data_IF_875956108752
#
_entry.id   IF_875956108752
#
_cell.length_a   1.000
_cell.length_b   1.000
_cell.length_c   1.000
_cell.angle_alpha   90.00
_cell.angle_beta   90.00
_cell.angle_gamma   90.00
#
_symmetry.space_group_name_H-M   'P 1'
#
loop_
_entity.id
_entity.type
_entity.pdbx_description
1 polymer ?
#
# COMPACT_ATOMS: atom_id res chain seq x y z
N UNK A 1 3.28 -10.17 -10.56
CA UNK A 1 3.08 -9.20 -9.30
C UNK A 1 1.73 -8.77 -9.83
N UNK A 2 0.49 -9.33 -9.50
CA UNK A 2 -0.79 -8.85 -9.13
C UNK A 2 -1.32 -8.69 -7.96
N UNK A 3 -1.25 -7.51 -7.25
CA UNK A 3 -2.00 -7.29 -6.52
C UNK A 3 -3.36 -7.29 -6.62
N UNK A 4 -4.07 -7.81 -6.06
CA UNK A 4 -6.02 -7.81 -5.81
C UNK A 4 -6.54 -8.73 -7.10
N UNK A 5 -5.94 -9.30 -7.93
CA UNK A 5 -6.60 -10.76 -8.77
C UNK A 5 -7.90 -10.98 -8.01
N UNK A 6 -8.48 -11.24 -8.49
CA UNK A 6 -9.75 -12.69 -8.66
C UNK A 6 -9.48 -14.32 -8.06
N UNK A 7 -9.48 -14.62 -6.76
CA UNK A 7 -8.75 -15.96 -6.55
C UNK A 7 -9.38 -17.21 -7.52
N UNK A 8 -8.63 -17.56 -8.46
CA UNK A 8 -8.76 -18.52 -9.13
C UNK A 8 -8.11 -18.20 -10.63
N UNK A 9 -7.64 -17.05 -10.98
CA UNK A 9 -6.76 -16.60 -11.91
C UNK A 9 -5.56 -16.82 -12.14
N UNK A 10 -5.11 -17.89 -12.86
CA UNK A 10 -3.69 -18.05 -12.70
C UNK A 10 -3.06 -17.47 -14.27
N UNK A 11 -3.72 -16.81 -15.15
CA UNK A 11 -3.47 -16.29 -16.59
C UNK A 11 -3.50 -14.23 -15.91
N UNK A 12 -2.14 -13.55 -16.13
CA UNK A 12 -1.85 -12.31 -16.63
C UNK A 12 -2.98 -11.58 -16.68
N UNK A 13 -4.31 -11.29 -16.76
CA UNK A 13 -5.29 -10.44 -17.15
C UNK A 13 -4.45 -9.35 -17.79
N UNK A 14 -5.41 -9.29 -19.26
CA UNK A 14 -4.83 -8.09 -20.06
C UNK A 14 -5.12 -6.65 -18.82
N UNK A 15 -4.75 -5.58 -19.59
CA UNK A 15 -4.68 -4.19 -18.91
C UNK A 15 -6.07 -3.73 -18.88
N UNK A 16 -7.01 -4.48 -20.11
CA UNK A 16 -8.34 -3.94 -20.05
C UNK A 16 -9.16 -4.84 -18.79
N UNK A 17 -9.10 -6.22 -18.38
CA UNK A 17 -9.37 -7.21 -17.47
C UNK A 17 -8.92 -6.41 -15.89
N UNK A 18 -7.67 -5.79 -15.94
CA UNK A 18 -7.11 -5.25 -14.65
C UNK A 18 -7.86 -4.19 -14.38
N UNK A 19 -8.02 -3.20 -15.36
CA UNK A 19 -8.89 -1.96 -15.05
C UNK A 19 -10.28 -2.11 -14.85
N UNK A 20 -10.85 -3.25 -15.37
CA UNK A 20 -12.21 -3.57 -14.78
C UNK A 20 -12.85 -3.80 -13.68
N UNK A 21 -11.55 -5.17 -13.28
CA UNK A 21 -11.37 -5.69 -11.74
C UNK A 21 -11.58 -4.06 -10.93
N UNK A 22 -10.51 -3.48 -11.17
CA UNK A 22 -10.29 -2.46 -10.24
C UNK A 22 -11.59 -1.38 -10.32
N UNK A 23 -11.78 -0.95 -11.07
CA UNK A 23 -13.42 -0.29 -10.99
C UNK A 23 -14.70 -1.38 -10.26
N UNK A 24 -14.68 -2.55 -10.41
CA UNK A 24 -15.76 -3.42 -10.15
C UNK A 24 -15.81 -3.13 -8.62
N UNK A 25 -14.27 -3.17 -8.25
CA UNK A 25 -13.96 -3.19 -6.52
C UNK A 25 -14.28 -1.34 -6.19
N UNK A 26 -13.91 -0.38 -7.11
CA UNK A 26 -14.58 0.96 -6.70
C UNK A 26 -15.39 0.67 -6.54
N UNK A 27 -16.42 1.12 -7.48
CA UNK A 27 -17.44 0.62 -7.52
C UNK A 27 -18.69 -0.04 -6.47
N UNK A 28 -18.63 -0.89 -6.21
CA UNK A 28 -18.63 -1.77 -4.94
C UNK A 28 -18.43 -1.01 -3.27
N UNK A 29 -17.71 0.09 -3.50
CA UNK A 29 -17.17 0.90 -2.16
C UNK A 29 -15.73 -0.36 -1.38
N UNK A 30 -14.78 -1.12 -1.87
CA UNK A 30 -13.89 -1.88 -1.78
C UNK A 30 -13.01 -0.90 -1.51
N UNK A 31 -12.23 -0.61 -0.29
CA UNK A 31 -11.11 0.14 -0.35
C UNK A 31 -10.07 -0.24 -0.91
N UNK A 32 -9.61 0.39 -1.81
CA UNK A 32 -8.50 0.50 -3.16
C UNK A 32 -7.36 0.80 -2.85
N UNK A 33 -7.25 1.91 -1.99
CA UNK A 33 -6.39 3.21 -1.36
C UNK A 33 -7.15 4.66 -2.09
N UNK A 34 -6.11 5.44 -1.85
CA UNK A 34 -6.18 6.88 -1.39
C UNK A 34 -5.26 7.76 -2.86
N UNK A 35 -6.40 8.59 -3.35
CA UNK A 35 -5.46 9.17 -4.60
C UNK A 35 -5.15 10.73 -3.57
N UNK A 36 -3.79 11.49 -4.22
CA UNK A 36 -3.79 13.16 -3.53
C UNK A 36 -4.20 13.81 -4.63
N UNK A 37 -5.13 15.01 -4.84
CA UNK A 37 -5.39 15.84 -5.59
C UNK A 37 -4.42 17.19 -5.72
N UNK A 38 -4.76 17.86 -6.98
CA UNK A 38 -4.27 19.24 -7.00
C UNK A 38 -4.65 19.65 -8.32
N UNK A 39 -6.03 21.09 -7.72
CA UNK A 39 -6.63 21.77 -8.45
C UNK A 39 -7.74 20.77 -9.53
N UNK A 40 -8.14 19.89 -8.69
CA UNK A 40 -8.99 19.00 -9.05
C UNK A 40 -8.49 17.53 -9.90
N UNK A 41 -7.20 17.74 -10.18
CA UNK A 41 -6.58 16.63 -10.95
C UNK A 41 -5.96 15.68 -10.23
N UNK A 42 -6.08 14.45 -10.15
CA UNK A 42 -5.51 13.27 -9.56
C UNK A 42 -3.40 13.02 -9.70
N UNK A 43 -2.96 13.47 -8.75
CA UNK A 43 -1.59 13.86 -9.10
C UNK A 43 -0.64 12.76 -8.47
N UNK A 44 -0.93 11.74 -7.12
CA UNK A 44 -0.34 10.45 -6.81
C UNK A 44 -1.31 9.76 -5.74
N UNK A 45 -1.08 8.41 -5.80
CA UNK A 45 -1.43 7.22 -4.99
C UNK A 45 -0.76 6.65 -4.33
N UNK A 46 -1.60 5.98 -3.50
CA UNK A 46 -1.64 4.94 -2.30
C UNK A 46 -2.12 3.62 -1.97
N UNK A 47 -1.73 2.90 -2.35
CA UNK A 47 -2.32 1.60 -2.17
C UNK A 47 -2.40 1.44 -1.31
N UNK A 48 -3.34 1.37 -0.16
CA UNK A 48 -4.14 0.76 0.55
C UNK A 48 -5.46 0.09 1.15
N UNK A 49 -5.71 -0.82 1.79
CA UNK A 49 -6.79 -1.69 2.14
C UNK A 49 -6.72 -2.52 3.26
N UNK A 50 -8.10 -3.19 3.66
CA UNK A 50 -7.50 -4.32 4.75
C UNK A 50 -6.51 -5.24 3.96
N UNK A 51 -6.01 -6.18 4.87
CA UNK A 51 -4.95 -6.80 4.67
C UNK A 51 -5.53 -7.93 3.82
N UNK A 52 -6.64 -8.69 4.44
CA UNK A 52 -7.72 -9.46 3.15
C UNK A 52 -8.13 -9.07 1.89
N UNK A 53 -7.90 -7.85 1.71
CA UNK A 53 -8.48 -7.69 0.01
C UNK A 53 -6.84 -7.91 -0.69
N UNK A 54 -5.47 -8.26 -0.28
CA UNK A 54 -4.95 -8.43 -0.96
C UNK A 54 -4.31 -10.41 -1.35
N UNK A 55 -4.08 -10.34 -2.82
CA UNK A 55 -3.55 -11.63 -2.96
C UNK A 55 -2.37 -11.49 -2.68
N UNK A 56 -1.15 -12.06 -2.02
CA UNK A 56 0.08 -13.05 -2.42
C UNK A 56 1.11 -11.64 -1.97
N UNK A 57 0.63 -10.77 -0.67
CA UNK A 57 1.63 -9.62 -0.16
C UNK A 57 3.15 -10.70 0.13
N UNK A 58 3.06 -11.91 0.45
CA UNK A 58 4.27 -12.45 0.67
C UNK A 58 4.26 -13.95 0.71
N UNK A 59 4.72 -15.08 1.04
CA UNK A 59 5.02 -16.14 1.71
C UNK A 59 5.12 -15.55 3.13
N UNK A 60 4.55 -16.10 3.97
CA UNK A 60 4.62 -15.89 5.77
C UNK A 60 3.38 -14.75 5.86
N UNK A 61 2.86 -13.78 4.81
CA UNK A 61 2.02 -13.04 5.28
C UNK A 61 0.82 -13.33 5.88
N UNK A 62 0.24 -13.53 6.95
CA UNK A 62 -1.03 -13.51 7.15
C UNK A 62 -2.21 -12.68 6.89
N UNK A 63 -3.24 -12.86 5.50
CA UNK A 63 -3.90 -12.18 5.12
C UNK A 63 -5.30 -11.91 5.86
N UNK A 64 -5.40 -13.27 6.48
CA UNK A 64 -6.59 -13.25 6.99
C UNK A 64 -6.88 -12.61 8.50
N UNK A 65 -5.80 -11.64 9.22
CA UNK A 65 -5.88 -11.04 10.11
C UNK A 65 -7.24 -9.85 10.07
N UNK A 66 -8.18 -9.82 10.60
CA UNK A 66 -8.96 -8.61 11.57
C UNK A 66 -8.43 -7.81 11.53
N UNK A 67 -8.97 -6.24 11.37
CA UNK A 67 -8.19 -5.09 11.78
C UNK A 67 -6.92 -4.66 11.37
N UNK A 68 -6.33 -5.34 10.49
CA UNK A 68 -5.13 -5.17 10.17
C UNK A 68 -5.12 -4.87 8.53
N UNK A 69 -4.72 -3.03 8.26
CA UNK A 69 -4.27 -2.46 6.55
C UNK A 69 -3.26 -2.78 6.66
N UNK A 70 -3.21 -2.93 5.18
CA UNK A 70 -1.80 -2.71 4.45
C UNK A 70 -1.60 -1.75 3.36
N UNK A 71 -0.34 -0.90 3.33
CA UNK A 71 0.13 -0.33 2.82
C UNK A 71 1.43 -0.90 1.96
N UNK A 72 0.78 -0.78 0.56
CA UNK A 72 1.69 -1.52 -0.77
C UNK A 72 2.45 -0.93 -1.45
N UNK A 73 2.35 0.30 -2.02
CA UNK A 73 2.87 0.85 -2.59
C UNK A 73 2.44 2.73 -2.80
N UNK A 74 3.37 3.11 -2.70
CA UNK A 74 2.99 5.09 -3.73
C UNK A 74 3.35 5.05 -5.02
N UNK A 75 2.52 5.42 -5.54
CA UNK A 75 2.59 6.08 -6.70
C UNK A 75 2.81 7.39 -7.29
N UNK A 76 3.95 8.22 -7.09
CA UNK A 76 4.23 9.77 -7.36
C UNK A 76 4.95 9.82 -8.60
N UNK A 77 4.47 10.72 -9.46
CA UNK A 77 5.12 10.95 -11.18
C UNK A 77 6.43 11.09 -10.73
N UNK A 78 7.29 11.18 -11.79
CA UNK A 78 8.92 11.53 -11.74
C UNK A 78 8.86 13.35 -11.32
N UNK A 79 7.89 13.86 -12.02
CA UNK A 79 8.22 15.26 -12.22
C UNK A 79 7.82 15.99 -10.74
N UNK A 80 7.21 15.06 -10.03
CA UNK A 80 6.75 15.77 -8.13
C UNK A 80 7.26 15.14 -7.31
N UNK A 81 8.74 14.15 -7.67
CA UNK A 81 9.13 13.10 -6.74
C UNK A 81 10.25 14.20 -5.95
N UNK A 82 10.53 13.91 -4.71
CA UNK A 82 11.37 14.94 -3.86
C UNK A 82 10.89 16.00 -3.12
N UNK A 83 9.64 15.92 -3.48
CA UNK A 83 8.74 17.41 -3.01
C UNK A 83 7.83 17.00 -1.41
N UNK A 84 8.13 15.61 -1.09
CA UNK A 84 7.50 15.40 0.45
C UNK A 84 6.30 14.97 0.28
N UNK A 85 6.06 14.20 -1.26
CA UNK A 85 4.60 13.92 -1.69
C UNK A 85 4.47 12.15 -0.50
N UNK A 86 5.30 12.04 -0.86
CA UNK A 86 5.35 10.30 -0.36
C UNK A 86 5.13 10.47 1.30
N UNK A 87 5.90 11.24 1.74
CA UNK A 87 5.31 11.36 3.28
C UNK A 87 4.03 11.82 3.38
N UNK A 88 3.41 12.76 2.73
CA UNK A 88 1.93 13.57 3.20
C UNK A 88 1.23 12.23 2.81
N UNK A 89 1.35 11.77 1.69
CA UNK A 89 0.44 10.55 1.51
C UNK A 89 0.75 9.30 2.62
N UNK A 90 1.58 8.68 3.51
CA UNK A 90 1.84 8.06 4.04
C UNK A 90 0.93 8.89 5.31
N UNK A 91 1.18 10.03 6.34
CA UNK A 91 0.02 10.66 6.92
C UNK A 91 -1.40 10.78 6.06
N UNK A 92 -1.51 10.83 5.39
CA UNK A 92 -2.96 10.97 4.79
C UNK A 92 -3.37 8.82 4.66
N UNK A 93 -2.77 8.66 4.65
CA UNK A 93 -2.96 6.79 4.70
C UNK A 93 -3.18 5.93 6.05
N UNK A 94 -2.15 6.72 7.10
CA UNK A 94 -2.87 5.90 8.26
C UNK A 94 -3.81 6.53 9.16
N UNK A 95 -4.48 7.94 8.26
CA UNK A 95 -5.21 8.63 9.25
C UNK A 95 -6.32 8.50 8.66
N UNK A 96 -6.95 7.75 7.15
CA UNK A 96 -7.71 6.69 5.99
C UNK A 96 -8.18 5.39 6.80
N UNK A 97 -6.58 5.06 7.63
CA UNK A 97 -6.83 3.67 7.89
C UNK A 97 -7.55 3.48 9.26
N UNK A 98 -7.58 4.58 9.72
CA UNK A 98 -8.38 5.19 11.58
C UNK A 98 -9.40 5.33 11.42
N UNK A 99 -9.49 6.21 10.13
CA UNK A 99 -11.20 6.36 10.25
C UNK A 99 -11.84 4.97 9.44
N UNK A 100 -11.29 4.30 8.98
CA UNK A 100 -12.09 3.07 8.33
C UNK A 100 -11.83 1.74 9.74
N UNK A 101 -11.60 2.19 10.96
CA UNK A 101 -11.40 0.92 12.13
C UNK A 101 -10.07 0.36 12.13
N UNK A 102 -9.01 0.83 11.08
CA UNK A 102 -8.28 -0.48 11.21
C UNK A 102 -7.24 -0.32 12.60
N UNK A 103 -6.71 -1.38 13.20
CA UNK A 103 -6.03 -1.58 14.22
C UNK A 103 -4.79 -1.71 14.28
N UNK A 104 -4.22 -2.02 13.31
CA UNK A 104 -3.02 -1.97 12.68
C UNK A 104 -2.65 -1.84 11.38
N UNK A 105 -1.55 -0.81 11.27
CA UNK A 105 -1.40 -0.39 9.81
C UNK A 105 0.27 -1.24 8.93
N UNK A 106 0.27 -2.07 8.77
CA UNK A 106 1.14 -2.69 8.01
C UNK A 106 2.06 -2.66 6.56
N UNK A 107 3.18 -2.04 6.45
CA UNK A 107 3.86 -1.49 5.51
C UNK A 107 5.47 -2.46 5.19
N UNK A 108 5.62 -2.31 3.78
CA UNK A 108 6.84 -3.26 3.35
C UNK A 108 7.79 -1.93 2.78
N UNK A 109 8.09 -1.16 3.31
CA UNK A 109 9.68 -1.03 3.24
C UNK A 109 10.93 -0.99 2.84
N UNK A 110 11.78 -0.55 2.17
CA UNK A 110 13.15 -1.09 1.66
C UNK A 110 13.89 -0.06 1.95
N UNK A 111 15.32 -0.59 2.74
CA UNK A 111 16.97 0.28 3.04
C UNK A 111 16.50 1.57 1.50
N UNK A 112 17.31 2.60 2.42
CA UNK A 112 17.47 3.68 1.82
C UNK A 112 18.19 3.11 0.44
N UNK A 113 19.40 2.45 0.51
CA UNK A 113 20.21 1.63 -0.85
C UNK A 113 19.49 0.82 -1.51
N UNK A 114 18.55 0.51 -1.10
CA UNK A 114 17.77 -0.72 -2.43
C UNK A 114 17.90 -0.55 -3.53
N UNK A 115 17.90 -0.76 -4.76
CA UNK A 115 17.90 -0.69 -5.84
C UNK A 115 16.81 -0.72 -6.57
N UNK A 116 15.90 -1.34 -5.93
CA UNK A 116 14.56 -1.76 -6.15
C UNK A 116 13.41 -1.84 -5.15
N UNK A 117 12.23 -1.52 -5.56
CA UNK A 117 10.90 -1.48 -4.63
C UNK A 117 10.82 0.00 -4.20
N UNK A 118 11.81 1.15 -4.27
CA UNK A 118 11.00 1.96 -4.13
C UNK A 118 10.01 2.56 -3.84
N UNK A 119 8.79 2.22 -4.69
CA UNK A 119 7.47 2.61 -5.13
C UNK A 119 6.97 2.17 -3.36
N UNK A 120 7.83 1.02 -2.66
CA UNK A 120 6.96 0.72 -1.70
C UNK A 120 7.73 2.00 -0.45
N UNK A 121 8.46 3.02 -0.73
CA UNK A 121 8.52 3.62 0.22
C UNK A 121 10.26 3.25 1.11
N UNK A 122 10.62 3.99 1.98
CA UNK A 122 11.93 3.72 2.56
C UNK A 122 11.61 3.83 3.97
N UNK A 123 12.79 3.23 4.69
CA UNK A 123 12.80 2.76 6.42
C UNK A 123 12.33 3.91 6.88
N UNK A 124 13.17 4.70 6.74
CA UNK A 124 13.38 5.77 7.71
C UNK A 124 12.12 6.65 7.80
N UNK A 125 11.32 7.08 6.33
CA UNK A 125 9.93 7.62 6.17
C UNK A 125 8.83 6.74 6.56
N UNK A 126 9.14 5.89 7.56
CA UNK A 126 8.28 5.05 8.00
C UNK A 126 8.40 4.76 9.58
N UNK A 127 9.87 4.94 10.33
CA UNK A 127 10.51 4.97 11.35
C UNK A 127 9.92 6.58 11.68
N UNK A 128 9.95 7.40 11.37
CA UNK A 128 9.42 9.11 11.35
C UNK A 128 8.03 9.03 11.90
N UNK A 129 7.18 8.36 11.28
CA UNK A 129 5.87 7.87 11.77
C UNK A 129 5.63 7.13 12.28
N UNK A 130 6.29 6.57 12.97
CA UNK A 130 6.20 5.94 14.61
C UNK A 130 5.85 4.35 14.04
N UNK A 131 6.37 3.57 12.85
CA UNK A 131 6.72 2.15 12.71
C UNK A 131 7.66 1.56 13.43
N UNK A 132 7.40 0.39 13.19
CA UNK A 132 8.27 -0.81 13.61
C UNK A 132 8.30 -1.57 13.43
N UNK A 133 9.69 -2.18 12.94
CA UNK A 133 10.28 -3.33 12.63
C UNK A 133 9.76 -4.52 13.21
N UNK A 134 8.68 -5.28 12.83
CA UNK A 134 8.05 -6.68 12.94
C UNK A 134 9.05 -8.22 12.46
N UNK A 135 9.74 -7.90 11.14
CA UNK A 135 10.19 -8.93 10.47
C UNK A 135 10.97 -8.22 8.68
N UNK A 136 11.43 -8.96 8.08
CA UNK A 136 11.46 -9.29 6.36
C UNK A 136 10.43 -10.34 6.05
N UNK A 137 10.36 -10.16 4.69
CA UNK A 137 9.58 -10.59 3.92
C UNK A 137 11.10 -10.45 2.06
N UNK A 138 11.56 -12.02 1.92
CA UNK A 138 12.20 -11.98 1.32
C UNK A 138 13.55 -11.19 1.84
N UNK A 139 14.91 -10.86 0.90
CA UNK A 139 15.76 -10.21 1.73
C UNK A 139 16.13 -8.64 1.73
N UNK A 140 15.14 -7.66 0.72
CA UNK A 140 14.98 -6.52 0.63
C UNK A 140 13.77 -5.83 1.29
N UNK A 141 12.80 -6.15 1.73
CA UNK A 141 11.66 -5.50 2.45
C UNK A 141 11.32 -6.01 3.71
N UNK A 142 11.38 -4.53 4.64
CA UNK A 142 10.77 -5.03 5.74
C UNK A 142 9.21 -5.41 6.43
N UNK A 143 9.17 -5.53 7.42
CA UNK A 143 7.60 -5.84 7.63
C UNK A 143 7.85 -4.53 8.70
N UNK A 144 6.79 -3.63 8.61
CA UNK A 144 6.84 -2.82 9.69
C UNK A 144 5.18 -2.11 10.05
N UNK A 145 5.10 -1.97 11.48
CA UNK A 145 3.48 -1.83 11.74
C UNK A 145 3.43 -0.54 12.38
N UNK A 146 2.49 -0.28 12.46
CA UNK A 146 1.74 1.12 13.58
C UNK A 146 0.63 0.59 13.72
N UNK A 147 0.75 1.09 15.38
CA UNK A 147 -0.65 0.86 15.81
C UNK A 147 -1.36 1.71 15.85
N UNK A 148 -2.87 1.60 15.83
CA UNK A 148 -3.48 3.09 15.67
C UNK A 148 -4.68 2.72 16.40
N UNK A 149 -4.96 2.22 17.36
CA UNK A 149 -5.53 2.42 18.38
C UNK A 149 -5.32 2.85 19.70
#
# INVERSE_FOLDING_TARGET
MVFRAPPGQSHAPDKAAKKAEMQRRVLAGEPVGILAYTDGEPQAWCSIAPVGTFQRLGKGIDTSREGVWALTCFFVPRRLRGQGLSRRLLDAAIDHARARGADTLEAYPVDPDSPSYGYLGRVPMFEAAGFEEVGRHGTRRHVMRLALA
#
